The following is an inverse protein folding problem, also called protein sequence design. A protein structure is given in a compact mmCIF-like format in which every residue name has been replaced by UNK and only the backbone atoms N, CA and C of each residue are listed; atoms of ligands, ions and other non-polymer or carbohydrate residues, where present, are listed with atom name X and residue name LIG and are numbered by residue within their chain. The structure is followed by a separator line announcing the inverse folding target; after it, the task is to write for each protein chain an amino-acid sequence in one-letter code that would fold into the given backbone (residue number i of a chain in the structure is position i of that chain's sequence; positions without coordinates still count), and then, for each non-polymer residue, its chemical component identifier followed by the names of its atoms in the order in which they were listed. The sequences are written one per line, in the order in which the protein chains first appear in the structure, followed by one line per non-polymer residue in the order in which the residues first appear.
data_IF_923787549680
#
_entry.id   IF_923787549680
#
_cell.length_a   1.000
_cell.length_b   1.000
_cell.length_c   1.000
_cell.angle_alpha   90.00
_cell.angle_beta   90.00
_cell.angle_gamma   90.00
#
_symmetry.space_group_name_H-M   'P 1'
#
loop_
_entity.id
_entity.type
_entity.pdbx_description
1 polymer ?
#
# COMPACT_ATOMS: atom_id res chain seq x y z
N UNK A 1 20.55 1.42 27.15
CA UNK A 1 20.23 1.06 26.33
C UNK A 1 20.91 0.43 25.07
N UNK A 2 21.23 2.18 24.59
CA UNK A 2 22.30 2.03 23.01
C UNK A 2 23.37 1.09 23.27
N UNK A 3 24.22 0.65 24.41
CA UNK A 3 25.65 -0.08 24.45
C UNK A 3 24.82 -1.49 23.79
N UNK A 4 23.44 -1.89 24.16
CA UNK A 4 23.30 -3.46 24.01
C UNK A 4 23.09 -3.97 25.10
N UNK A 5 23.47 -5.30 24.98
CA UNK A 5 23.48 -6.39 26.36
C UNK A 5 24.69 -7.15 26.64
N UNK A 6 25.73 -6.27 26.44
CA UNK A 6 27.51 -6.60 26.53
C UNK A 6 27.55 -8.19 27.48
N UNK A 7 27.48 -8.50 28.36
CA UNK A 7 27.31 -9.16 29.35
C UNK A 7 27.14 -10.30 28.21
N UNK A 8 26.60 -10.49 26.88
CA UNK A 8 25.75 -11.82 26.42
C UNK A 8 26.44 -11.57 24.89
N UNK A 9 27.26 -10.40 24.97
CA UNK A 9 28.04 -10.50 23.47
C UNK A 9 27.15 -9.55 22.29
N UNK A 10 25.85 -9.11 22.65
CA UNK A 10 25.00 -8.67 22.45
C UNK A 10 25.02 -6.67 21.84
N UNK A 11 24.90 -6.35 20.44
CA UNK A 11 25.23 -5.03 20.44
C UNK A 11 24.41 -4.38 19.88
N UNK A 12 24.15 -3.27 20.24
CA UNK A 12 22.63 -3.02 18.96
C UNK A 12 23.47 -1.81 17.54
N UNK A 13 22.95 -2.05 16.82
CA UNK A 13 23.33 -1.29 15.92
C UNK A 13 22.63 -0.03 15.43
N UNK A 14 23.90 1.08 15.61
CA UNK A 14 23.58 2.16 15.94
C UNK A 14 22.71 2.79 14.60
N UNK A 15 23.06 2.22 13.06
CA UNK A 15 22.21 2.82 12.29
C UNK A 15 21.07 2.61 12.06
N UNK A 16 20.63 1.87 13.09
CA UNK A 16 18.86 1.47 12.79
C UNK A 16 18.42 2.26 13.98
N UNK A 17 18.82 3.22 14.99
CA UNK A 17 18.40 3.99 15.71
C UNK A 17 17.46 5.25 15.23
N UNK A 18 16.26 5.77 15.68
CA UNK A 18 15.30 6.32 15.08
C UNK A 18 14.75 7.49 16.50
N UNK A 19 15.11 8.54 16.30
CA UNK A 19 14.47 9.05 17.66
C UNK A 19 13.47 10.15 17.07
N UNK A 20 12.50 10.90 17.63
CA UNK A 20 12.05 12.44 17.11
C UNK A 20 12.27 13.25 17.98
N UNK A 21 13.37 13.08 18.98
CA UNK A 21 13.74 14.24 19.74
C UNK A 21 15.54 14.33 19.87
N UNK A 22 15.88 15.21 20.26
CA UNK A 22 17.11 15.61 20.33
C UNK A 22 17.93 14.31 21.42
N UNK A 23 18.83 13.08 21.20
CA UNK A 23 19.64 12.51 21.46
C UNK A 23 20.86 13.00 21.41
N UNK A 24 21.18 13.73 22.97
CA UNK A 24 22.96 13.96 23.29
C UNK A 24 23.79 13.53 21.84
N UNK A 25 24.02 14.27 21.78
CA UNK A 25 25.03 14.05 20.36
C UNK A 25 26.20 14.00 20.42
N UNK A 26 27.27 12.61 20.42
CA UNK A 26 28.55 12.41 20.10
C UNK A 26 28.80 13.20 18.28
N UNK A 27 29.49 13.96 18.43
CA UNK A 27 29.55 14.58 16.73
C UNK A 27 29.59 13.40 15.66
N UNK A 28 29.41 12.32 15.38
CA UNK A 28 29.78 10.99 14.30
C UNK A 28 28.15 10.53 14.76
N UNK A 29 27.25 10.95 15.60
CA UNK A 29 25.81 10.01 15.93
C UNK A 29 24.99 10.73 15.07
N UNK A 30 24.43 10.47 13.68
CA UNK A 30 23.43 10.76 12.85
C UNK A 30 22.25 10.23 13.39
N UNK A 31 21.44 10.53 14.74
CA UNK A 31 20.55 9.37 15.22
C UNK A 31 19.31 10.05 15.31
N UNK A 32 19.16 11.45 14.60
CA UNK A 32 17.56 12.23 14.13
C UNK A 32 17.11 11.69 12.34
N UNK A 33 17.02 10.14 12.36
CA UNK A 33 16.73 9.58 10.68
C UNK A 33 15.39 9.70 10.91
N UNK A 34 14.23 10.86 10.96
CA UNK A 34 12.94 11.10 10.90
C UNK A 34 13.19 10.98 9.11
N UNK A 35 12.35 10.37 8.90
CA UNK A 35 12.09 10.51 7.44
C UNK A 35 10.92 11.52 7.22
N UNK A 36 11.58 12.85 6.46
CA UNK A 36 10.85 14.18 6.19
C UNK A 36 9.88 14.00 4.98
N UNK A 37 9.01 14.71 5.27
CA UNK A 37 7.80 14.45 3.75
C UNK A 37 8.60 15.65 3.32
N UNK A 38 7.61 15.46 2.06
CA UNK A 38 8.01 16.69 0.75
C UNK A 38 8.00 18.19 1.44
N UNK A 39 6.75 17.99 2.04
CA UNK A 39 6.36 19.63 2.34
C UNK A 39 7.48 19.84 3.70
N UNK A 40 8.45 19.39 4.17
CA UNK A 40 9.25 19.36 5.20
C UNK A 40 8.92 19.75 6.63
N UNK A 41 7.30 19.61 6.45
CA UNK A 41 6.97 19.71 7.81
C UNK A 41 6.15 18.69 8.70
N UNK A 42 5.63 17.39 7.53
CA UNK A 42 5.39 16.09 8.21
C UNK A 42 6.68 15.46 8.37
N UNK A 43 6.90 14.75 9.63
CA UNK A 43 8.08 13.70 10.09
C UNK A 43 7.29 12.33 10.44
N UNK A 44 8.56 11.44 10.11
CA UNK A 44 8.08 10.05 10.02
C UNK A 44 9.09 8.93 11.00
N UNK A 45 8.75 8.43 11.98
CA UNK A 45 9.97 7.18 12.46
C UNK A 45 9.22 5.98 11.67
N UNK A 46 10.45 5.57 10.57
CA UNK A 46 10.20 4.28 10.25
C UNK A 46 10.58 3.26 11.11
N UNK A 47 9.39 1.97 11.00
CA UNK A 47 9.87 0.63 11.89
C UNK A 47 9.11 -0.26 11.20
N UNK A 48 10.02 -1.00 11.01
CA UNK A 48 9.56 -2.34 10.67
C UNK A 48 8.61 -2.63 9.20
N UNK A 49 8.76 -1.48 8.20
CA UNK A 49 8.14 -1.45 6.90
C UNK A 49 6.72 -0.20 7.74
N UNK A 50 6.76 0.30 8.31
CA UNK A 50 5.77 0.79 8.95
C UNK A 50 6.50 2.86 8.98
N UNK A 51 5.52 3.35 8.94
CA UNK A 51 5.61 5.10 8.72
C UNK A 51 4.40 5.48 9.46
N UNK A 52 5.45 6.05 11.14
CA UNK A 52 4.40 6.47 12.28
C UNK A 52 4.81 8.16 11.99
N UNK A 53 3.84 8.90 11.94
CA UNK A 53 3.80 10.04 11.76
C UNK A 53 4.31 10.81 13.40
N UNK A 54 4.90 11.32 13.39
CA UNK A 54 5.58 12.37 14.32
C UNK A 54 4.54 12.62 15.73
N UNK A 55 3.82 13.56 14.84
CA UNK A 55 2.56 14.20 15.76
C UNK A 55 1.48 13.77 15.74
N UNK A 56 0.68 13.24 14.05
CA UNK A 56 -0.17 12.74 14.59
C UNK A 56 -0.30 11.04 14.97
N UNK A 57 0.69 10.67 15.23
CA UNK A 57 0.59 9.21 15.73
C UNK A 57 0.44 7.73 14.43
N UNK A 58 0.12 8.52 13.45
CA UNK A 58 -1.40 8.01 12.09
C UNK A 58 -0.17 7.02 11.82
N UNK A 59 0.09 5.68 11.23
CA UNK A 59 0.25 5.15 10.67
C UNK A 59 -0.05 4.64 9.33
N UNK A 60 1.01 4.66 8.59
CA UNK A 60 1.52 4.26 6.81
C UNK A 60 1.77 3.13 6.67
N UNK A 61 1.80 2.80 5.12
CA UNK A 61 2.69 1.06 5.01
C UNK A 61 3.88 2.02 4.30
N UNK A 62 5.14 1.54 4.76
CA UNK A 62 6.24 2.09 4.20
C UNK A 62 6.63 1.47 2.67
N UNK A 63 6.72 2.18 1.86
CA UNK A 63 6.72 1.49 0.29
C UNK A 63 8.70 2.03 -0.39
N UNK A 64 9.24 3.01 0.62
CA UNK A 64 10.82 3.17 0.48
C UNK A 64 11.29 2.08 -0.33
N UNK A 65 11.28 0.76 0.21
CA UNK A 65 11.82 -0.16 -0.30
C UNK A 65 11.93 -0.66 -1.72
N UNK A 66 10.74 0.07 -2.50
CA UNK A 66 10.17 -0.25 -3.79
C UNK A 66 11.00 1.06 -4.60
N UNK A 67 12.08 1.98 -4.38
CA UNK A 67 12.78 2.90 -4.74
C UNK A 67 13.93 2.60 -5.37
N UNK A 68 14.30 2.05 -4.81
CA UNK A 68 15.83 1.14 -5.31
C UNK A 68 16.16 0.57 -6.46
N UNK A 69 15.07 -0.60 -6.74
CA UNK A 69 15.12 -1.44 -7.71
C UNK A 69 13.92 -1.64 -8.49
N UNK A 70 13.91 -1.72 -9.96
CA UNK A 70 12.46 -2.15 -11.05
C UNK A 70 11.72 -2.94 -9.86
N UNK A 71 10.59 -2.41 -10.06
CA UNK A 71 9.59 -3.29 -9.03
C UNK A 71 9.27 -5.00 -9.71
N UNK A 72 9.84 -5.34 -10.69
CA UNK A 72 9.44 -6.59 -10.83
C UNK A 72 10.50 -7.51 -10.75
N UNK A 73 11.65 -7.29 -9.87
CA UNK A 73 12.48 -7.95 -9.18
C UNK A 73 11.61 -8.28 -7.96
N UNK A 74 10.79 -8.06 -7.50
CA UNK A 74 10.37 -8.30 -6.23
C UNK A 74 8.99 -9.39 -6.64
N UNK A 75 9.00 -9.87 -7.76
CA UNK A 75 7.68 -10.80 -8.36
C UNK A 75 8.28 -12.25 -8.65
N UNK A 76 7.97 -13.00 -8.92
CA UNK A 76 8.37 -14.36 -9.45
C UNK A 76 7.00 -14.55 -10.36
N UNK A 77 7.33 -14.48 -11.52
CA UNK A 77 6.05 -15.11 -12.62
C UNK A 77 6.12 -16.17 -12.76
N UNK A 78 4.96 -17.45 -12.75
CA UNK A 78 4.62 -18.36 -12.89
C UNK A 78 3.85 -18.56 -14.39
N UNK A 79 4.75 -19.14 -15.65
CA UNK A 79 3.73 -19.55 -16.74
C UNK A 79 2.87 -20.76 -16.79
N UNK A 80 3.29 -21.96 -15.99
CA UNK A 80 2.98 -22.90 -15.97
C UNK A 80 1.64 -23.30 -15.29
N UNK A 81 0.62 -24.50 -15.71
CA UNK A 81 -0.71 -24.58 -15.57
C UNK A 81 -1.79 -23.44 -16.03
N UNK A 82 -2.11 -22.90 -14.82
CA UNK A 82 -3.19 -21.73 -15.28
C UNK A 82 -3.03 -20.38 -14.84
N UNK A 83 -2.12 -19.74 -15.69
CA UNK A 83 -1.23 -18.48 -15.18
C UNK A 83 -2.26 -17.38 -14.91
N UNK A 84 -3.30 -17.47 -15.29
CA UNK A 84 -4.70 -16.49 -14.76
C UNK A 84 -4.63 -16.80 -13.42
N UNK A 85 -5.17 -18.38 -13.07
CA UNK A 85 -5.17 -18.64 -11.19
C UNK A 85 -3.97 -17.77 -10.66
N UNK A 86 -2.40 -17.83 -11.11
CA UNK A 86 -1.44 -17.45 -10.34
C UNK A 86 -1.23 -16.09 -10.16
N UNK A 87 -1.58 -15.03 -11.33
CA UNK A 87 -1.69 -13.90 -11.11
C UNK A 87 -3.02 -13.31 -10.08
N UNK A 88 -4.00 -13.90 -9.83
CA UNK A 88 -4.88 -13.74 -9.00
C UNK A 88 -4.41 -14.25 -7.76
N UNK A 89 -3.73 -15.30 -7.35
CA UNK A 89 -3.00 -15.53 -6.06
C UNK A 89 -1.86 -14.64 -5.96
N UNK A 90 -1.04 -14.26 -6.76
CA UNK A 90 -0.26 -13.26 -6.41
C UNK A 90 -0.42 -11.52 -5.85
N UNK A 91 -1.92 -11.43 -6.60
CA UNK A 91 -2.43 -10.21 -6.20
C UNK A 91 -2.57 -10.45 -4.99
N UNK A 92 -3.30 -11.44 -4.02
CA UNK A 92 -3.46 -11.51 -3.16
C UNK A 92 -2.75 -11.78 -2.10
N UNK A 93 -1.76 -12.72 -2.05
CA UNK A 93 -0.19 -12.72 -1.47
C UNK A 93 0.21 -11.86 -1.18
N UNK A 94 0.34 -10.69 -2.24
CA UNK A 94 0.84 -8.76 -1.66
C UNK A 94 0.05 -8.00 -0.82
N UNK A 95 -1.41 -8.35 -1.15
CA UNK A 95 -2.59 -8.01 -0.34
C UNK A 95 -2.82 -8.00 1.00
N UNK A 96 -2.59 -9.30 1.06
CA UNK A 96 -3.04 -10.49 2.54
C UNK A 96 -2.31 -9.58 3.40
N UNK A 97 -0.54 -9.60 3.53
CA UNK A 97 0.12 -8.53 4.94
C UNK A 97 -0.63 -7.30 5.05
N UNK A 98 -0.97 -6.84 3.69
CA UNK A 98 -1.28 -5.23 4.09
C UNK A 98 -2.52 -5.03 5.05
N UNK A 99 -3.42 -6.08 4.63
CA UNK A 99 -4.69 -6.00 5.29
C UNK A 99 -4.89 -6.08 6.80
N UNK A 100 -3.75 -5.05 7.31
CA UNK A 100 -3.52 -5.12 8.79
C UNK A 100 -4.71 -4.20 10.02
N UNK A 101 -5.16 -4.55 10.64
CA UNK A 101 -5.70 -3.38 11.32
C UNK A 101 -4.95 -2.16 12.01
N UNK A 102 -4.59 -2.30 12.28
CA UNK A 102 -3.10 -0.99 12.33
C UNK A 102 -3.41 -0.03 11.17
N UNK A 103 -3.32 -0.50 9.93
CA UNK A 103 -3.83 0.88 8.55
C UNK A 103 -5.23 1.29 8.95
N UNK A 104 -6.42 0.87 9.54
CA UNK A 104 -7.62 0.87 9.05
C UNK A 104 -8.34 1.29 10.38
N UNK A 105 -7.51 1.03 11.31
CA UNK A 105 -8.65 1.31 12.90
C UNK A 105 -8.51 2.47 12.68
N UNK A 106 -9.75 3.13 13.15
CA UNK A 106 -10.77 4.67 13.10
C UNK A 106 -9.74 5.66 14.47
N UNK A 107 -9.31 4.57 15.48
CA UNK A 107 -9.17 5.06 16.80
C UNK A 107 -7.70 5.31 16.57
N UNK A 108 -6.60 4.95 15.67
CA UNK A 108 -5.33 5.04 15.35
C UNK A 108 -5.15 6.56 13.81
N UNK A 109 -6.15 6.19 13.36
CA UNK A 109 -6.05 6.90 11.79
C UNK A 109 -6.98 7.37 11.60
N UNK A 110 -6.81 8.72 10.96
CA UNK A 110 -8.35 9.25 10.30
C UNK A 110 -8.75 9.01 8.79
N UNK A 111 -9.88 9.41 8.77
CA UNK A 111 -10.93 9.24 7.78
C UNK A 111 -10.05 9.43 6.18
N UNK A 112 -9.02 10.18 6.30
CA UNK A 112 -8.42 10.67 5.43
C UNK A 112 -7.11 9.58 5.22
N UNK A 113 -6.31 9.08 6.37
CA UNK A 113 -5.07 8.27 6.12
C UNK A 113 -5.66 6.93 6.19
N UNK A 114 -6.91 6.73 6.72
CA UNK A 114 -7.61 5.12 6.55
C UNK A 114 -7.56 4.94 4.70
N UNK A 115 -8.25 5.81 3.80
CA UNK A 115 -8.48 5.94 2.72
C UNK A 115 -6.83 5.77 1.59
N UNK A 116 -6.08 6.82 2.27
CA UNK A 116 -4.82 6.91 1.71
C UNK A 116 -3.80 5.33 1.63
N UNK A 117 -4.25 4.91 3.00
CA UNK A 117 -3.16 3.53 3.21
C UNK A 117 -3.78 2.48 1.69
N UNK A 118 -5.41 2.19 1.57
CA UNK A 118 -6.28 1.58 0.73
C UNK A 118 -5.55 1.87 -0.79
N UNK A 119 -5.66 3.27 -0.98
CA UNK A 119 -5.24 4.06 -2.25
C UNK A 119 -3.47 3.23 -2.49
N UNK A 120 -2.80 3.67 -1.68
CA UNK A 120 -1.36 3.25 -1.90
C UNK A 120 -1.22 1.96 -1.63
N UNK A 121 -1.52 1.17 -1.10
CA UNK A 121 -1.36 -0.61 -1.12
C UNK A 121 -2.16 -0.72 -2.88
N UNK A 122 -3.37 -0.26 -3.20
CA UNK A 122 -3.86 -0.26 -4.88
C UNK A 122 -2.95 -0.37 -5.75
N UNK A 123 -2.31 1.24 -5.52
CA UNK A 123 -1.30 1.45 -6.75
C UNK A 123 -0.01 0.06 -6.84
N UNK A 124 0.31 -0.37 -5.59
CA UNK A 124 1.54 -0.76 -5.71
C UNK A 124 1.36 -1.79 -6.15
N UNK A 125 -0.04 -2.82 -6.24
CA UNK A 125 -0.92 -3.72 -6.82
C UNK A 125 -1.44 -3.51 -8.01
N UNK A 126 -1.81 -2.61 -8.57
CA UNK A 126 -1.67 -2.47 -9.97
C UNK A 126 -0.38 -1.91 -10.60
N UNK A 127 1.01 -2.00 -9.83
CA UNK A 127 2.16 -1.56 -10.73
C UNK A 127 2.76 -3.01 -10.82
N UNK A 128 2.41 -4.39 -9.93
CA UNK A 128 2.74 -5.71 -9.41
C UNK A 128 2.39 -6.18 -10.59
N UNK A 129 0.99 -5.83 -10.72
CA UNK A 129 -0.19 -6.81 -12.07
C UNK A 129 0.38 -6.15 -13.73
N UNK A 130 0.48 -4.99 -13.14
CA UNK A 130 1.67 -4.24 -15.06
C UNK A 130 3.07 -5.30 -14.86
N UNK A 131 3.89 -5.45 -13.98
CA UNK A 131 4.87 -5.96 -14.23
C UNK A 131 4.55 -7.23 -14.76
N UNK A 132 3.90 -8.40 -13.64
CA UNK A 132 3.30 -9.45 -14.10
C UNK A 132 2.96 -9.56 -15.41
N UNK A 133 2.03 -9.17 -15.93
CA UNK A 133 1.34 -9.40 -17.26
C UNK A 133 2.33 -9.07 -18.18
N UNK A 134 3.36 -8.03 -18.29
CA UNK A 134 4.20 -7.83 -19.14
C UNK A 134 4.96 -9.04 -19.26
N UNK A 135 5.62 -9.54 -18.03
CA UNK A 135 6.48 -10.79 -18.10
C UNK A 135 5.72 -11.88 -18.46
N UNK A 136 4.19 -11.51 -18.23
CA UNK A 136 3.75 -13.01 -18.47
C UNK A 136 3.56 -13.16 -20.14
N UNK A 137 3.49 -11.36 -21.00
CA UNK A 137 2.84 -11.54 -22.21
C UNK A 137 3.90 -12.43 -23.10
N UNK A 138 5.43 -12.84 -22.81
CA UNK A 138 6.49 -13.62 -23.44
C UNK A 138 5.78 -14.60 -23.94
N UNK A 139 4.90 -15.41 -22.76
CA UNK A 139 5.25 -16.82 -23.11
C UNK A 139 3.36 -16.90 -23.54
N UNK A 140 2.49 -16.23 -22.98
CA UNK A 140 1.22 -16.28 -22.99
C UNK A 140 0.43 -15.13 -22.98
N UNK A 141 -1.12 -14.82 -23.61
CA UNK A 141 -1.94 -13.86 -23.13
C UNK A 141 -2.93 -13.95 -22.64
N UNK A 142 -3.27 -13.07 -21.67
CA UNK A 142 -4.38 -13.41 -20.23
C UNK A 142 -5.18 -12.54 -21.64
N UNK A 143 -6.65 -12.67 -21.04
CA UNK A 143 -8.03 -11.89 -21.91
C UNK A 143 -8.03 -10.85 -20.86
N UNK A 144 -8.46 -10.18 -21.56
CA UNK A 144 -8.69 -8.76 -21.16
C UNK A 144 -9.65 -8.60 -20.35
N UNK A 145 -10.80 -9.43 -20.37
CA UNK A 145 -11.91 -9.28 -19.59
C UNK A 145 -11.63 -10.29 -18.54
N UNK A 146 -11.00 -11.22 -18.64
CA UNK A 146 -10.23 -11.75 -17.72
C UNK A 146 -9.52 -11.08 -16.40
N UNK A 147 -8.84 -10.51 -16.50
CA UNK A 147 -7.59 -9.48 -15.78
C UNK A 147 -8.96 -8.39 -15.25
N UNK A 148 -9.69 -7.69 -15.91
CA UNK A 148 -10.91 -7.03 -15.13
C UNK A 148 -11.30 -8.14 -13.80
N UNK A 149 -11.84 -9.43 -14.28
CA UNK A 149 -12.40 -9.67 -13.09
C UNK A 149 -11.34 -10.06 -12.05
N UNK A 150 -10.16 -10.29 -12.32
CA UNK A 150 -8.76 -10.70 -11.07
C UNK A 150 -8.71 -9.37 -10.97
N UNK A 151 -9.09 -8.35 -11.40
CA UNK A 151 -8.73 -7.02 -10.47
C UNK A 151 -10.22 -6.59 -9.44
N UNK A 152 -11.47 -6.75 -9.88
CA UNK A 152 -12.96 -7.00 -8.89
C UNK A 152 -12.64 -7.81 -8.32
N UNK A 153 -12.11 -8.73 -8.03
CA UNK A 153 -12.16 -9.74 -6.87
C UNK A 153 -10.98 -9.65 -5.90
N UNK A 154 -9.60 -8.81 -6.70
CA UNK A 154 -8.93 -8.56 -5.93
C UNK A 154 -9.20 -7.21 -4.78
N UNK A 155 -10.27 -6.38 -5.23
CA UNK A 155 -10.40 -5.00 -4.49
C UNK A 155 -11.69 -5.66 -3.46
N UNK A 156 -12.85 -6.95 -3.77
CA UNK A 156 -13.53 -7.32 -3.15
C UNK A 156 -12.44 -8.19 -1.98
N UNK A 157 -11.70 -8.91 -2.55
CA UNK A 157 -10.85 -9.45 -1.74
C UNK A 157 -10.31 -8.92 -0.17
N UNK A 158 -9.50 -7.71 -0.75
CA UNK A 158 -9.37 -6.87 0.05
C UNK A 158 -9.82 -6.43 1.38
N UNK A 159 -11.19 -5.80 0.68
CA UNK A 159 -12.20 -5.10 1.52
C UNK A 159 -12.79 -6.52 2.87
N UNK A 160 -13.20 -7.28 2.10
CA UNK A 160 -13.40 -8.70 3.16
C UNK A 160 -12.49 -9.31 4.04
N UNK A 161 -11.31 -9.14 3.58
CA UNK A 161 -9.93 -9.51 4.61
C UNK A 161 -9.74 -8.46 5.73
N UNK A 162 -9.69 -7.16 5.24
CA UNK A 162 -10.20 -6.41 6.03
C UNK A 162 -10.70 -5.98 7.76
N UNK A 163 -12.23 -6.80 6.86
CA UNK A 163 -13.24 -6.47 7.68
C UNK A 163 -13.22 -7.57 8.54
N UNK A 164 -12.82 -8.68 8.38
CA UNK A 164 -12.35 -10.00 9.07
C UNK A 164 -11.46 -10.08 10.06
N UNK A 165 -10.28 -9.36 9.60
CA UNK A 165 -9.48 -8.88 10.55
C UNK A 165 -9.60 -8.19 11.63
N UNK A 166 -9.94 -7.07 11.13
CA UNK A 166 -10.81 -5.75 12.51
C UNK A 166 -11.98 -6.62 13.49
N UNK A 167 -12.43 -7.36 12.84
CA UNK A 167 -13.32 -8.10 13.47
C UNK A 167 -12.60 -9.43 14.67
N UNK A 168 -11.44 -10.08 14.22
CA UNK A 168 -10.48 -11.18 14.58
C UNK A 168 -9.68 -10.51 15.87
N UNK A 169 -9.58 -9.17 15.58
CA UNK A 169 -8.44 -8.68 16.50
C UNK A 169 -9.11 -8.21 18.00
N UNK A 170 -8.37 -9.08 18.73
CA UNK A 170 -9.03 -8.81 20.14
C UNK A 170 -7.68 -8.21 21.16
N UNK A 171 -7.58 -7.08 21.48
CA UNK A 171 -6.23 -6.58 21.95
C UNK A 171 -6.45 -6.86 23.88
N UNK A 172 -7.96 -6.36 24.21
CA UNK A 172 -7.93 -6.98 25.57
C UNK A 172 -9.34 -6.64 25.24
N UNK A 173 -10.58 -6.60 27.14
CA UNK A 173 -11.55 -6.54 27.21
C UNK A 173 -12.26 -5.55 26.74
N UNK A 174 -11.01 -4.25 26.86
CA UNK A 174 -11.72 -2.79 26.97
C UNK A 174 -11.23 -1.85 25.44
N UNK A 175 -10.39 -2.82 24.48
CA UNK A 175 -9.93 -2.25 23.12
C UNK A 175 -10.49 -3.32 22.22
N UNK A 176 -11.42 -2.72 21.53
CA UNK A 176 -11.83 -3.04 19.98
C UNK A 176 -11.22 -1.93 18.85
N UNK A 177 -10.74 -2.60 17.67
CA UNK A 177 -10.59 -1.52 16.66
C UNK A 177 -11.56 -1.27 15.69
N UNK A 178 -12.28 0.11 15.60
CA UNK A 178 -13.41 0.67 14.85
C UNK A 178 -13.16 0.88 13.39
N UNK A 179 -13.91 0.09 12.58
CA UNK A 179 -13.81 -0.04 10.93
C UNK A 179 -14.40 0.96 10.24
N UNK A 180 -14.42 2.59 10.16
CA UNK A 180 -15.20 3.46 9.49
C UNK A 180 -14.90 3.57 8.23
N UNK A 181 -14.99 2.39 7.11
CA UNK A 181 -14.99 2.11 5.84
C UNK A 181 -15.65 0.77 5.23
N UNK A 182 -16.34 2.11 4.06
CA UNK A 182 -17.69 1.29 3.07
C UNK A 182 -17.00 0.12 1.69
N UNK A 183 -17.68 -0.52 1.88
CA UNK A 183 -16.99 -1.75 0.70
C UNK A 183 -16.87 -0.88 -0.58
N UNK A 184 -18.18 0.13 -1.11
CA UNK A 184 -18.02 0.77 -2.59
C UNK A 184 -16.88 1.96 -1.96
N UNK A 185 -16.48 2.76 -1.49
CA UNK A 185 -14.59 2.94 -0.99
C UNK A 185 -14.09 2.63 -1.57
N UNK A 186 -13.60 1.48 -0.94
CA UNK A 186 -12.52 0.00 -1.56
C UNK A 186 -12.71 -0.02 -3.01
N UNK A 187 -14.06 -0.08 -3.20
CA UNK A 187 -14.26 -1.02 -4.86
C UNK A 187 -13.70 0.66 -5.44
N UNK A 188 -14.03 1.76 -5.18
CA UNK A 188 -13.92 3.36 -5.77
C UNK A 188 -11.99 3.42 -5.75
N UNK A 189 -11.59 3.62 -4.90
CA UNK A 189 -10.37 3.39 -4.75
C UNK A 189 -9.36 2.95 -5.49
N UNK A 190 -9.55 1.35 -5.04
CA UNK A 190 -9.09 0.38 -6.04
C UNK A 190 -9.25 0.56 -7.78
N UNK A 191 -10.65 0.74 -7.79
CA UNK A 191 -11.00 0.75 -9.54
C UNK A 191 -9.36 2.45 -10.07
N UNK A 192 -9.93 3.38 -9.24
CA UNK A 192 -8.85 4.54 -8.99
C UNK A 192 -7.46 4.63 -9.35
N UNK A 193 -6.88 3.57 -8.74
CA UNK A 193 -5.38 3.47 -8.73
C UNK A 193 -5.02 2.26 -9.81
N UNK A 194 -5.70 1.67 -10.42
CA UNK A 194 -5.49 0.65 -11.66
C UNK A 194 -5.75 1.56 -12.30
N UNK A 195 -6.25 2.42 -12.54
CA UNK A 195 -7.02 3.41 -13.68
C UNK A 195 -5.41 4.23 -13.62
N UNK A 196 -4.94 4.76 -12.88
CA UNK A 196 -3.82 5.57 -12.75
C UNK A 196 -2.60 4.86 -13.44
N UNK A 197 -2.28 3.83 -13.04
CA UNK A 197 -1.10 3.49 -13.03
C UNK A 197 -1.51 2.38 -14.64
N UNK A 198 -2.07 1.94 -15.02
CA UNK A 198 -2.72 1.85 -16.47
C UNK A 198 -2.37 2.72 -17.29
N UNK A 199 -2.87 3.54 -16.99
CA UNK A 199 -2.42 4.74 -17.80
C UNK A 199 -1.62 5.19 -18.38
N UNK A 200 -0.64 5.03 -17.37
CA UNK A 200 0.76 5.42 -17.96
C UNK A 200 1.45 4.36 -18.58
N UNK A 201 0.58 3.16 -19.29
CA UNK A 201 1.45 1.74 -19.47
C UNK A 201 -0.11 1.53 -20.58
N UNK A 202 -0.70 2.35 -21.28
CA UNK A 202 -1.94 2.65 -22.33
C UNK A 202 -1.93 1.93 -23.21
N UNK A 203 -0.52 1.37 -23.96
CA UNK A 203 -0.47 0.61 -25.37
C UNK A 203 -0.51 -0.36 -25.12
N UNK A 204 -0.23 -1.15 -23.91
CA UNK A 204 -0.39 -2.53 -23.55
C UNK A 204 -1.98 -2.81 -22.88
N UNK A 205 -2.39 -1.74 -22.26
CA UNK A 205 -4.19 -2.00 -21.20
C UNK A 205 -4.78 -1.51 -22.03
N UNK A 206 -5.08 -0.89 -22.90
CA UNK A 206 -5.88 0.15 -23.99
C UNK A 206 -7.57 -0.82 -23.85
N UNK A 207 -8.04 -2.34 -24.21
CA UNK A 207 -8.80 -2.35 -23.56
C UNK A 207 -9.35 -2.63 -22.41
N UNK A 208 -8.48 -3.06 -21.47
CA UNK A 208 -8.45 -3.19 -20.01
C UNK A 208 -9.46 -2.06 -19.18
N UNK A 209 -8.61 -0.84 -19.69
CA UNK A 209 -8.89 0.54 -19.63
C UNK A 209 -10.19 0.99 -19.84
N UNK A 210 -10.21 0.79 -20.97
CA UNK A 210 -11.65 0.82 -21.21
C UNK A 210 -13.07 0.28 -20.38
N UNK A 211 -12.14 -0.77 -20.16
CA UNK A 211 -13.12 -1.79 -19.17
C UNK A 211 -13.40 -0.98 -17.26
N UNK A 212 -12.24 -1.00 -17.04
CA UNK A 212 -12.54 0.08 -15.79
C UNK A 212 -12.76 1.13 -15.94
N UNK A 213 -12.84 2.07 -16.71
CA UNK A 213 -12.70 3.86 -16.89
C UNK A 213 -14.73 3.43 -16.79
N UNK A 214 -15.56 2.38 -17.86
CA UNK A 214 -16.50 2.29 -17.77
C UNK A 214 -17.55 1.87 -16.47
N UNK A 215 -16.49 0.89 -15.66
CA UNK A 215 -16.45 0.28 -14.22
C UNK A 215 -16.72 1.69 -13.50
N UNK A 216 -15.66 2.25 -13.35
CA UNK A 216 -15.49 3.45 -12.52
C UNK A 216 -16.73 5.05 -12.54
N UNK A 217 -16.68 5.07 -13.95
CA UNK A 217 -17.98 5.53 -14.70
C UNK A 217 -19.58 5.23 -13.92
N UNK A 218 -19.72 4.38 -13.91
CA UNK A 218 -20.76 3.64 -13.40
C UNK A 218 -20.80 3.35 -11.50
N UNK A 219 -19.93 3.79 -11.21
CA UNK A 219 -19.78 3.43 -9.59
C UNK A 219 -20.33 5.01 -9.25
N UNK A 220 -21.19 4.45 -7.47
CA UNK A 220 -21.95 5.22 -7.64
C UNK A 220 -21.76 6.86 -7.29
N UNK A 221 -20.14 6.40 -6.30
CA UNK A 221 -19.31 7.33 -5.68
C UNK A 221 -18.68 8.29 -6.76
N UNK A 222 -18.72 8.16 -7.86
CA UNK A 222 -18.24 8.77 -9.07
C UNK A 222 -19.27 10.04 -9.14
N UNK A 223 -20.44 9.91 -8.93
CA UNK A 223 -21.19 11.32 -8.93
C UNK A 223 -21.11 12.15 -7.51
N UNK A 224 -20.42 11.94 -6.25
CA UNK A 224 -20.20 12.74 -5.08
C UNK A 224 -19.20 11.90 -4.40
N UNK A 225 -17.64 12.29 -4.89
CA UNK A 225 -16.75 11.89 -3.94
C UNK A 225 -16.33 12.88 -2.73
N UNK A 226 -16.56 12.06 -1.85
CA UNK A 226 -16.33 12.94 -0.11
C UNK A 226 -14.79 13.49 -0.16
N UNK A 227 -14.75 14.48 0.23
CA UNK A 227 -12.96 14.90 1.08
C UNK A 227 -11.86 13.86 1.21
N UNK A 228 -12.48 12.95 1.78
CA UNK A 228 -11.39 11.84 2.29
C UNK A 228 -11.03 10.86 1.44
N UNK A 229 -11.82 10.87 -0.07
CA UNK A 229 -11.63 10.07 -0.91
C UNK A 229 -10.81 11.15 -2.15
N UNK A 230 -11.18 12.35 -2.03
CA UNK A 230 -9.39 13.54 -2.67
C UNK A 230 -8.67 13.28 -2.19
N UNK A 231 -8.56 13.46 -1.08
CA UNK A 231 -7.50 13.33 -0.13
C UNK A 231 -7.01 12.16 -0.66
N UNK A 232 -7.19 10.97 -0.53
CA UNK A 232 -6.79 10.07 -0.48
C UNK A 232 -6.12 9.89 -2.09
N UNK A 233 -6.85 9.85 -3.04
CA UNK A 233 -6.39 10.08 -4.70
C UNK A 233 -5.65 11.17 -5.21
N UNK A 234 -5.28 12.26 -4.35
CA UNK A 234 -4.38 13.18 -4.59
C UNK A 234 -2.87 12.90 -4.81
N UNK A 235 -2.32 13.29 -6.13
CA UNK A 235 -1.03 12.33 -6.50
C UNK A 235 0.20 12.83 -5.66
N UNK A 236 -0.05 14.14 -4.70
CA UNK A 236 1.22 14.30 -4.04
C UNK A 236 0.85 13.55 -2.49
N UNK A 237 -0.19 13.02 -2.63
CA UNK A 237 -0.25 12.48 -1.23
C UNK A 237 0.25 10.86 -1.19
N UNK A 238 0.80 10.47 -2.60
CA UNK A 238 1.83 9.43 -3.02
C UNK A 238 2.22 9.69 -4.07
N UNK A 239 3.02 10.43 -4.06
CA UNK A 239 4.43 11.54 -4.63
C UNK A 239 5.49 10.29 -4.92
N UNK A 240 5.23 9.82 -4.03
CA UNK A 240 6.95 8.82 -3.63
C UNK A 240 6.31 7.81 -4.30
N UNK A 241 5.40 7.02 -4.31
CA UNK A 241 5.06 6.29 -5.18
C UNK A 241 5.17 6.12 -6.85
N UNK A 242 4.71 7.34 -7.31
CA UNK A 242 5.35 7.27 -8.81
C UNK A 242 6.41 7.31 -9.16
N UNK A 243 7.63 7.61 -8.13
CA UNK A 243 9.12 7.30 -8.26
C UNK A 243 9.70 5.84 -8.74
N UNK A 244 8.54 4.74 -8.33
CA UNK A 244 8.66 3.33 -8.48
C UNK A 244 8.85 2.97 -10.14
N UNK A 245 10.25 2.20 -10.12
CA UNK A 245 10.07 1.99 -11.77
C UNK A 245 9.20 0.84 -11.92
N UNK A 246 8.52 0.72 -12.74
CA UNK A 246 7.69 -0.48 -13.02
C UNK A 246 7.06 -0.61 -14.19
#
# INVERSE_FOLDING_TARGET
MKRGFRVYNCYMNEKKFSANFDVEQTPDSSLNRVYVGKDGATSFVRWSGLLINCSTMEIQADYTKYLSNHLSSTLTVCWQGKPGNRLKEKLRLFLRPKCHPLFFDSNINSAEVVRLNIYQMFLISAMKFHCYIRDLSFVCKVDQRYCSSIIQKSLRYMHMLIKRRMHSLRLSSSIRPILKLKKGEVEWLGLHAFIQVLKRKQSRHKKLLAVLKSKLLSHRISGSVSPELKFAVDAENSSLLWKIKY
#
